data_IF_413374917754
#
_entry.id   IF_413374917754
#
_cell.length_a   1.000
_cell.length_b   1.000
_cell.length_c   1.000
_cell.angle_alpha   90.00
_cell.angle_beta   90.00
_cell.angle_gamma   90.00
#
_symmetry.space_group_name_H-M   'P 1'
#
loop_
_entity.id
_entity.type
_entity.pdbx_description
1 polymer ?
#
# COMPACT_ATOMS: atom_id res chain seq x y z
N UNK A 1 38.94 48.25 30.13
CA UNK A 1 37.58 47.12 30.10
C UNK A 1 36.50 47.14 29.44
N UNK A 2 36.65 47.60 28.50
CA UNK A 2 35.61 47.56 27.01
C UNK A 2 35.69 46.56 25.78
N UNK A 3 36.59 45.54 25.93
CA UNK A 3 36.85 44.60 24.89
C UNK A 3 35.80 43.09 25.23
N UNK A 4 35.36 42.91 26.81
CA UNK A 4 34.97 41.68 26.52
C UNK A 4 33.30 41.87 26.41
N UNK A 5 32.38 42.43 26.27
CA UNK A 5 31.16 42.71 25.46
C UNK A 5 30.50 42.36 24.42
N UNK A 6 31.81 42.85 23.59
CA UNK A 6 31.23 42.50 22.08
C UNK A 6 31.46 41.02 21.78
N UNK A 7 32.57 40.40 22.75
CA UNK A 7 32.23 38.75 22.17
C UNK A 7 30.48 37.99 22.54
N UNK A 8 29.98 38.21 23.89
CA UNK A 8 29.19 37.57 23.81
C UNK A 8 27.59 38.06 23.26
N UNK A 9 28.07 38.88 22.62
CA UNK A 9 26.75 39.35 21.75
C UNK A 9 26.80 38.53 20.37
N UNK A 10 27.79 38.16 20.08
CA UNK A 10 28.49 37.32 18.58
C UNK A 10 27.60 35.85 18.50
N UNK A 11 27.93 35.58 19.80
CA UNK A 11 27.72 34.24 19.99
C UNK A 11 26.12 33.80 20.15
N UNK A 12 25.16 34.91 20.44
CA UNK A 12 24.03 34.63 20.49
C UNK A 12 23.26 34.44 19.33
N UNK A 13 23.73 35.28 18.49
CA UNK A 13 23.14 35.26 17.31
C UNK A 13 23.73 34.14 15.95
N UNK A 14 24.52 33.21 16.67
CA UNK A 14 24.43 31.92 16.24
C UNK A 14 23.65 30.67 16.69
N UNK A 15 22.98 30.97 17.67
CA UNK A 15 22.38 29.84 17.85
C UNK A 15 21.00 29.72 17.65
N UNK A 16 20.49 31.48 17.29
CA UNK A 16 19.51 31.40 16.36
C UNK A 16 18.46 31.13 15.22
N UNK A 17 19.71 30.25 14.28
CA UNK A 17 19.69 30.11 13.19
C UNK A 17 19.38 28.64 12.56
N UNK A 18 19.95 27.62 13.78
CA UNK A 18 19.57 26.14 13.25
C UNK A 18 18.36 26.08 13.85
N UNK A 19 17.09 26.53 14.40
CA UNK A 19 15.55 26.47 13.64
C UNK A 19 15.08 26.26 12.65
N UNK A 20 15.92 26.37 11.12
CA UNK A 20 14.91 25.91 10.17
C UNK A 20 14.46 24.81 10.01
N UNK A 21 12.90 24.85 10.59
CA UNK A 21 12.71 23.35 10.75
C UNK A 21 13.09 22.41 9.35
N UNK A 22 13.65 21.48 9.49
CA UNK A 22 13.67 19.82 8.88
C UNK A 22 12.04 19.34 8.35
N UNK A 23 11.48 19.56 8.12
CA UNK A 23 10.32 19.12 7.53
C UNK A 23 10.25 18.11 7.21
N UNK A 24 10.85 17.17 7.92
CA UNK A 24 10.58 15.94 7.45
C UNK A 24 8.94 15.56 6.81
N UNK A 25 9.13 15.26 5.90
CA UNK A 25 8.15 14.29 4.89
C UNK A 25 8.05 13.08 5.50
N UNK A 26 6.81 12.90 6.84
CA UNK A 26 6.82 11.70 7.01
C UNK A 26 5.85 11.11 5.90
N UNK A 27 6.22 10.22 4.99
CA UNK A 27 5.93 9.11 4.58
C UNK A 27 5.23 8.41 4.74
N UNK A 28 3.58 8.48 5.03
CA UNK A 28 2.84 7.33 5.54
C UNK A 28 3.56 6.03 5.40
N UNK A 29 3.62 5.07 6.81
CA UNK A 29 3.84 3.63 6.02
C UNK A 29 3.07 2.88 4.87
N UNK A 30 3.38 2.20 4.26
CA UNK A 30 2.60 0.97 3.48
C UNK A 30 2.06 0.87 3.80
N UNK A 31 1.92 0.09 4.65
CA UNK A 31 1.03 -0.79 5.93
C UNK A 31 -0.14 0.23 6.15
N UNK A 32 -0.23 1.44 6.28
CA UNK A 32 -1.18 2.15 7.00
C UNK A 32 -1.70 3.00 5.18
N UNK A 33 -2.01 2.80 4.13
CA UNK A 33 -2.30 3.26 3.33
C UNK A 33 -3.35 2.62 2.74
N UNK A 34 -4.54 3.13 2.77
CA UNK A 34 -5.58 2.61 2.04
C UNK A 34 -5.65 2.37 0.37
N UNK A 35 -4.70 3.34 -0.20
CA UNK A 35 -4.71 3.31 -1.44
C UNK A 35 -6.19 4.17 -2.34
N UNK A 36 -6.25 4.20 -2.93
CA UNK A 36 -7.09 5.45 -4.31
C UNK A 36 -8.40 4.32 -4.50
N UNK A 37 -9.91 4.87 -4.14
CA UNK A 37 -10.38 4.15 -4.34
C UNK A 37 -11.76 4.34 -3.04
N UNK A 38 -13.06 3.61 -3.73
CA UNK A 38 -14.04 3.71 -3.02
C UNK A 38 -14.28 2.92 -1.58
N UNK A 39 -13.17 1.48 -1.16
CA UNK A 39 -13.48 1.43 -0.26
C UNK A 39 -12.66 2.10 1.14
N UNK A 40 -13.15 2.31 2.07
CA UNK A 40 -12.49 3.57 3.48
C UNK A 40 -12.25 2.75 4.56
N UNK A 41 -13.10 1.77 4.62
CA UNK A 41 -13.22 0.92 6.42
C UNK A 41 -13.19 -0.48 5.99
N UNK A 42 -12.52 -1.36 6.62
CA UNK A 42 -12.83 -2.96 6.33
C UNK A 42 -12.56 -3.37 7.69
N UNK A 43 -13.56 -4.03 8.23
CA UNK A 43 -13.94 -4.70 9.79
C UNK A 43 -13.50 -5.71 9.28
N UNK A 44 -12.10 -6.51 9.85
CA UNK A 44 -11.83 -7.84 9.69
C UNK A 44 -12.52 -8.87 11.05
N UNK A 45 -12.85 -10.04 10.90
CA UNK A 45 -13.22 -10.91 12.22
C UNK A 45 -11.98 -11.99 11.66
N UNK A 46 -12.14 -13.14 12.71
CA UNK A 46 -11.93 -14.40 12.43
C UNK A 46 -12.05 -14.86 10.76
N UNK A 47 -11.44 -15.84 10.38
CA UNK A 47 -11.10 -16.41 9.34
C UNK A 47 -12.38 -17.02 8.63
N UNK A 48 -13.04 -16.65 7.59
CA UNK A 48 -14.16 -16.97 7.21
C UNK A 48 -13.87 -17.90 6.37
N UNK A 49 -14.27 -19.27 6.48
CA UNK A 49 -14.32 -20.30 5.86
C UNK A 49 -15.01 -20.41 4.15
N UNK A 50 -16.37 -19.92 4.59
CA UNK A 50 -16.99 -19.57 2.82
C UNK A 50 -16.93 -18.60 2.16
N UNK A 51 -15.96 -17.23 2.92
CA UNK A 51 -15.52 -16.08 2.07
C UNK A 51 -14.53 -17.13 1.64
N UNK A 52 -13.45 -17.41 1.92
CA UNK A 52 -11.99 -18.12 1.33
C UNK A 52 -12.60 -19.45 0.25
N UNK A 53 -13.23 -20.03 0.26
CA UNK A 53 -13.89 -21.22 -0.26
C UNK A 53 -14.28 -20.45 -1.72
N UNK A 54 -15.20 -19.21 -1.64
CA UNK A 54 -15.77 -18.44 -2.72
C UNK A 54 -15.06 -17.07 -3.44
N UNK A 55 -13.68 -17.03 -2.78
CA UNK A 55 -12.87 -15.86 -2.84
C UNK A 55 -11.45 -16.66 -3.54
N UNK A 56 -11.37 -18.10 -3.45
CA UNK A 56 -10.70 -19.10 -3.86
C UNK A 56 -11.01 -19.47 -5.26
N UNK A 57 -12.38 -19.26 -5.44
CA UNK A 57 -13.02 -19.56 -7.11
C UNK A 57 -12.88 -18.14 -7.83
N UNK A 58 -12.72 -17.12 -7.49
CA UNK A 58 -12.37 -16.03 -7.47
C UNK A 58 -11.36 -15.40 -8.40
N UNK A 59 -10.49 -15.60 -7.24
CA UNK A 59 -9.01 -15.95 -7.63
C UNK A 59 -8.39 -16.93 -8.89
N UNK A 60 -8.91 -18.07 -8.65
CA UNK A 60 -8.80 -19.29 -10.14
C UNK A 60 -9.52 -18.61 -11.46
N UNK A 61 -10.40 -18.16 -11.20
CA UNK A 61 -10.96 -17.79 -12.73
C UNK A 61 -10.43 -16.42 -13.14
N UNK A 62 -10.14 -15.63 -12.21
CA UNK A 62 -9.64 -13.95 -12.77
C UNK A 62 -8.05 -13.28 -12.26
N UNK A 63 -7.53 -14.38 -11.49
CA UNK A 63 -6.34 -13.75 -10.91
C UNK A 63 -5.14 -14.75 -11.71
N UNK A 64 -5.17 -15.79 -11.73
CA UNK A 64 -4.10 -16.85 -11.42
C UNK A 64 -3.15 -16.98 -13.19
N UNK A 65 -4.15 -16.42 -13.86
CA UNK A 65 -3.81 -16.42 -15.48
C UNK A 65 -2.21 -15.13 -15.39
N UNK A 66 -2.13 -13.91 -14.32
CA UNK A 66 -0.88 -13.67 -13.91
C UNK A 66 -0.23 -13.55 -12.68
N UNK A 67 -0.89 -13.75 -11.94
CA UNK A 67 -0.65 -13.96 -10.48
C UNK A 67 -0.34 -15.75 -10.29
N UNK A 68 1.06 -15.71 -9.10
CA UNK A 68 1.21 -17.17 -8.68
C UNK A 68 0.94 -16.79 -6.97
N UNK A 69 0.44 -17.31 -5.88
CA UNK A 69 0.86 -17.50 -4.40
C UNK A 69 2.17 -16.90 -4.21
N UNK A 70 3.38 -17.86 -4.66
CA UNK A 70 4.81 -18.09 -4.65
C UNK A 70 5.66 -17.22 -5.14
N UNK A 71 5.51 -17.47 -6.24
CA UNK A 71 6.46 -16.95 -7.56
C UNK A 71 6.14 -16.10 -8.42
N UNK A 72 7.26 -14.88 -8.96
CA UNK A 72 7.13 -14.68 -9.98
C UNK A 72 6.24 -14.38 -10.85
N UNK A 73 5.09 -14.35 -11.70
CA UNK A 73 4.48 -14.32 -12.85
C UNK A 73 4.36 -13.61 -13.81
N UNK A 74 3.68 -13.32 -14.77
CA UNK A 74 3.04 -11.64 -15.12
C UNK A 74 3.64 -10.42 -13.82
N UNK A 75 2.44 -10.69 -13.59
CA UNK A 75 2.41 -9.60 -11.96
C UNK A 75 3.15 -10.59 -10.63
N UNK A 76 3.09 -9.87 -9.54
CA UNK A 76 3.95 -10.24 -8.33
C UNK A 76 3.41 -11.50 -7.61
N UNK A 77 3.99 -12.10 -6.42
CA UNK A 77 3.22 -12.87 -5.74
C UNK A 77 2.38 -13.00 -4.41
N UNK A 78 1.45 -12.98 -4.81
CA UNK A 78 0.11 -12.66 -3.34
C UNK A 78 0.18 -13.15 -2.04
N UNK A 79 0.96 -14.57 -1.79
CA UNK A 79 0.93 -14.90 -0.82
C UNK A 79 0.67 -14.11 0.76
N UNK A 80 1.89 -13.30 0.49
CA UNK A 80 1.80 -12.25 1.75
C UNK A 80 1.39 -11.24 1.56
N UNK A 81 0.63 -10.40 0.35
CA UNK A 81 -0.10 -9.27 0.50
C UNK A 81 -1.17 -9.02 1.66
N UNK A 82 -1.88 -9.69 1.86
CA UNK A 82 -2.89 -9.16 3.26
C UNK A 82 -1.66 -9.45 4.50
N UNK A 83 -0.39 -9.64 4.61
CA UNK A 83 -0.14 -9.29 5.78
C UNK A 83 1.00 -7.42 5.17
N UNK A 84 1.21 -7.39 4.06
CA UNK A 84 1.67 -6.44 4.20
C UNK A 84 1.43 -4.91 3.46
N UNK A 85 -0.10 -5.02 3.29
CA UNK A 85 -0.89 -3.90 2.70
C UNK A 85 -2.38 -3.91 3.97
N UNK A 86 -2.85 -3.07 3.91
CA UNK A 86 -4.12 -2.59 4.46
C UNK A 86 -5.28 -3.28 3.77
N UNK A 87 -6.19 -4.17 4.59
CA UNK A 87 -7.43 -4.76 4.29
C UNK A 87 -7.96 -3.46 2.61
N UNK A 88 -8.41 -2.90 3.09
CA UNK A 88 -8.89 -1.37 2.44
C UNK A 88 -8.01 -1.07 1.16
N UNK A 89 -6.73 -0.89 1.14
CA UNK A 89 -5.45 -1.29 -0.09
C UNK A 89 -5.90 -2.51 -1.39
N UNK A 90 -5.99 -3.75 -0.75
CA UNK A 90 -6.28 -4.65 -1.66
C UNK A 90 -7.63 -4.63 -1.84
N UNK A 91 -8.51 -4.22 -1.46
CA UNK A 91 -9.74 -4.36 -1.42
C UNK A 91 -9.64 -3.45 -2.94
N UNK A 92 -9.34 -1.95 -2.99
CA UNK A 92 -9.17 -1.07 -3.61
C UNK A 92 -8.42 -1.71 -5.40
N UNK A 93 -7.37 -2.06 -5.06
CA UNK A 93 -6.78 -2.47 -5.50
C UNK A 93 -7.90 -3.37 -6.90
N UNK A 94 -8.24 -4.08 -6.05
CA UNK A 94 -9.18 -5.20 -6.90
C UNK A 94 -10.29 -4.25 -7.39
N UNK A 95 -10.80 -3.36 -6.56
CA UNK A 95 -12.19 -2.70 -7.48
C UNK A 95 -11.87 -1.33 -8.08
N UNK A 96 -10.68 -0.85 -8.18
CA UNK A 96 -10.38 -0.01 -8.71
C UNK A 96 -8.96 -0.15 -9.19
N UNK A 97 -8.35 -0.79 -10.20
CA UNK A 97 -7.16 -1.37 -10.35
C UNK A 97 -6.70 0.25 -11.30
N UNK A 98 -7.38 0.07 -12.46
CA UNK A 98 -6.93 1.58 -13.30
C UNK A 98 -6.65 2.61 -12.64
N UNK A 99 -7.46 3.66 -11.72
CA UNK A 99 -7.44 4.49 -10.36
C UNK A 99 -5.80 4.28 -10.17
N UNK A 100 -6.16 3.32 -9.17
CA UNK A 100 -4.81 2.84 -8.42
C UNK A 100 -3.19 2.82 -9.23
N UNK A 101 -3.44 1.96 -10.53
CA UNK A 101 -2.09 2.31 -11.71
C UNK A 101 -1.67 3.86 -11.98
N UNK A 102 -2.77 4.58 -11.91
CA UNK A 102 -3.05 6.00 -12.51
C UNK A 102 -2.01 6.91 -11.34
N UNK A 103 -2.32 6.19 -10.11
CA UNK A 103 -2.54 7.47 -9.33
C UNK A 103 -1.42 7.05 -8.09
N UNK A 104 -1.71 5.76 -7.82
CA UNK A 104 -0.95 5.39 -6.19
C UNK A 104 0.69 4.86 -6.80
N UNK A 105 1.80 5.81 -6.01
CA UNK A 105 3.00 6.02 -6.14
C UNK A 105 3.49 4.29 -5.84
N UNK A 106 2.86 3.62 -5.14
CA UNK A 106 3.89 1.76 -4.63
C UNK A 106 3.41 1.21 -6.40
N UNK A 107 2.31 1.50 -7.01
CA UNK A 107 1.50 0.81 -8.04
C UNK A 107 2.75 1.09 -9.34
N UNK A 108 2.77 2.37 -9.25
CA UNK A 108 3.57 3.14 -10.20
C UNK A 108 4.83 2.33 -10.33
N UNK A 109 5.65 2.23 -9.14
CA UNK A 109 6.73 1.69 -9.14
C UNK A 109 6.87 -0.01 -9.01
N UNK A 110 6.01 -0.62 -8.79
CA UNK A 110 5.39 -2.19 -9.17
C UNK A 110 5.49 -2.05 -10.93
N UNK A 111 4.54 -1.27 -10.98
CA UNK A 111 4.59 -1.52 -12.91
C UNK A 111 5.91 -1.38 -13.45
N UNK A 112 6.94 -0.62 -12.95
CA UNK A 112 8.43 -0.51 -13.69
C UNK A 112 9.02 -1.79 -13.44
N UNK A 113 8.79 -2.46 -12.37
CA UNK A 113 9.34 -3.85 -12.04
C UNK A 113 9.00 -4.72 -12.57
N UNK A 114 7.68 -4.93 -13.29
CA UNK A 114 7.05 -5.93 -14.23
C UNK A 114 6.63 -5.13 -15.33
N UNK A 115 7.70 -4.51 -16.37
CA UNK A 115 7.73 -4.21 -17.81
C UNK A 115 6.78 -3.58 -18.04
N UNK A 116 6.08 -2.68 -17.17
CA UNK A 116 5.04 -1.99 -17.67
C UNK A 116 3.80 -2.54 -18.03
N UNK A 117 3.66 -3.78 -17.34
CA UNK A 117 2.38 -4.78 -17.57
C UNK A 117 1.07 -4.33 -16.88
N UNK A 118 0.27 -3.55 -17.48
CA UNK A 118 -0.98 -3.44 -16.97
C UNK A 118 -2.34 -4.38 -16.27
N UNK A 119 -2.28 -4.49 -14.77
CA UNK A 119 -2.99 -4.89 -14.63
C UNK A 119 -4.61 -4.97 -15.30
N UNK A 120 -5.44 -5.54 -15.92
CA UNK A 120 -6.52 -5.56 -16.71
C UNK A 120 -7.27 -5.38 -14.97
N UNK A 121 -8.84 -4.22 -15.49
CA UNK A 121 -9.62 -4.37 -14.21
C UNK A 121 -10.29 -5.92 -14.51
N UNK A 122 -10.44 -6.78 -13.09
CA UNK A 122 -11.29 -7.96 -12.74
C UNK A 122 -12.63 -7.90 -12.91
N UNK A 123 -12.86 -6.76 -12.88
CA UNK A 123 -14.66 -7.06 -13.43
C UNK A 123 -15.35 -7.51 -11.86
N UNK A 124 -14.99 -7.33 -10.74
CA UNK A 124 -15.77 -7.28 -9.58
C UNK A 124 -16.01 -6.80 -8.82
N UNK A 125 -16.97 -6.88 -8.12
CA UNK A 125 -17.94 -5.88 -6.71
C UNK A 125 -17.35 -5.90 -5.53
N UNK A 126 -17.61 -4.80 -4.87
CA UNK A 126 -16.60 -4.48 -3.63
C UNK A 126 -17.07 -6.25 -2.57
N UNK A 127 -18.35 -6.39 -2.97
CA UNK A 127 -18.49 -7.99 -2.23
C UNK A 127 -17.82 -9.31 -2.51
N UNK A 128 -17.21 -9.50 -4.26
CA UNK A 128 -16.50 -10.60 -4.08
C UNK A 128 -14.88 -10.09 -3.96
N UNK A 129 -14.44 -8.50 -4.22
CA UNK A 129 -13.24 -8.26 -3.69
C UNK A 129 -12.86 -8.73 -2.01
N UNK A 130 -14.06 -8.63 -1.42
CA UNK A 130 -13.71 -9.03 0.05
C UNK A 130 -13.61 -10.51 -0.08
N UNK A 131 -14.65 -11.39 -0.52
CA UNK A 131 -14.24 -12.99 -0.87
C UNK A 131 -12.20 -12.93 -1.11
N UNK A 132 -12.24 -12.31 -2.40
CA UNK A 132 -11.11 -12.44 -2.43
C UNK A 132 -9.66 -11.89 -1.44
N UNK A 133 -10.07 -10.69 -0.66
CA UNK A 133 -9.49 -10.69 0.58
C UNK A 133 -9.20 -11.86 1.60
N UNK A 134 -10.31 -12.65 1.75
CA UNK A 134 -10.47 -13.27 2.51
C UNK A 134 -9.29 -14.86 2.41
N UNK A 135 -9.76 -15.22 0.98
CA UNK A 135 -8.83 -16.05 0.60
C UNK A 135 -7.36 -15.72 0.84
N UNK A 136 -6.75 -14.25 0.01
CA UNK A 136 -5.86 -14.28 0.30
C UNK A 136 -5.05 -14.09 1.94
N UNK A 137 -6.03 -13.56 2.92
CA UNK A 137 -5.69 -13.79 4.45
C UNK A 137 -5.45 -14.99 4.75
N UNK A 138 -5.84 -16.37 4.05
CA UNK A 138 -5.96 -17.24 4.77
C UNK A 138 -4.68 -17.91 4.15
N UNK A 139 -4.18 -17.87 3.19
CA UNK A 139 -3.13 -17.97 2.69
C UNK A 139 -1.79 -17.21 3.30
N UNK A 140 -2.35 -15.99 3.45
CA UNK A 140 -1.11 -15.68 4.13
C UNK A 140 -0.02 -16.29 5.52
N UNK A 141 1.33 -16.51 4.97
CA UNK A 141 1.96 -17.18 5.82
C UNK A 141 2.61 -16.28 7.21
#
# INVERSE_FOLDING_TARGET
>A
MMKFKWIIFSFLAVVFFISAGSTILQTKPQNQDPGVGPVKNVVLGPIDNQKVADGKKIYLAKCVVCHDLNTKKIGPPLKNIAKERMPEYIMNLLVNAVQMQKQDPFVKDLLKKYNNVLMPDPAISQTQARTVLEYLRSVAK
#
